data_IF_743414557234
#
_entry.id   IF_743414557234
#
_cell.length_a   1.000
_cell.length_b   1.000
_cell.length_c   1.000
_cell.angle_alpha   90.00
_cell.angle_beta   90.00
_cell.angle_gamma   90.00
#
_symmetry.space_group_name_H-M   'P 1'
#
loop_
_entity.id
_entity.type
_entity.pdbx_description
1 polymer ?
#
# COMPACT_ATOMS: atom_id res chain seq x y z
N UNK A 1 1.58 -0.39 2.72
CA UNK A 1 2.35 -0.48 4.48
C UNK A 1 0.45 -0.91 4.67
N UNK A 2 0.01 -1.95 5.11
CA UNK A 2 -1.35 -2.20 5.53
C UNK A 2 -1.79 -2.34 7.23
N UNK A 3 -0.93 -1.80 7.62
CA UNK A 3 -1.08 -1.61 8.97
C UNK A 3 -1.72 -0.32 9.22
N UNK A 4 -2.63 -0.69 10.16
CA UNK A 4 -3.05 0.97 11.30
C UNK A 4 -3.80 2.30 10.06
N UNK A 5 -2.78 2.84 9.60
CA UNK A 5 -2.86 4.01 8.71
C UNK A 5 -3.00 3.13 7.03
N UNK A 6 -2.89 2.47 7.00
CA UNK A 6 -2.64 1.66 5.91
C UNK A 6 -4.58 0.60 5.69
N UNK A 7 -4.97 0.35 6.99
CA UNK A 7 -6.24 -0.48 6.82
C UNK A 7 -7.44 0.92 6.74
N UNK A 8 -7.14 2.17 6.98
CA UNK A 8 -7.50 3.18 6.99
C UNK A 8 -7.87 3.57 6.12
N UNK A 9 -6.70 3.77 4.98
CA UNK A 9 -6.64 4.25 3.72
C UNK A 9 -6.92 3.52 2.39
N UNK A 10 -6.50 2.44 2.59
CA UNK A 10 -7.68 1.14 1.86
C UNK A 10 -9.53 1.32 2.36
N UNK A 11 -10.02 1.20 2.83
CA UNK A 11 -10.99 1.79 3.05
C UNK A 11 -11.58 3.10 2.99
N UNK A 12 -10.93 3.68 2.88
CA UNK A 12 -11.67 5.73 2.96
C UNK A 12 -11.04 5.31 1.15
N UNK A 13 -9.95 4.85 0.38
CA UNK A 13 -10.33 5.32 -0.76
C UNK A 13 -11.20 4.74 -1.63
N UNK A 14 -11.12 3.42 -1.22
CA UNK A 14 -12.15 1.96 -1.78
C UNK A 14 -14.05 2.60 -1.87
N UNK A 15 -14.09 3.60 -0.36
CA UNK A 15 -15.36 4.40 -0.27
C UNK A 15 -15.53 5.48 -0.95
N UNK A 16 -14.31 6.31 -1.33
CA UNK A 16 -14.20 7.53 -1.98
C UNK A 16 -14.56 7.10 -3.51
N UNK A 17 -14.30 5.74 -4.48
CA UNK A 17 -14.73 5.07 -5.87
C UNK A 17 -13.41 5.07 -6.53
N UNK A 18 -12.16 5.30 -5.49
CA UNK A 18 -10.76 4.27 -6.37
C UNK A 18 -11.49 2.82 -6.21
N UNK A 19 -10.82 2.62 -7.43
CA UNK A 19 -11.51 1.03 -7.79
C UNK A 19 -10.39 0.23 -8.16
N UNK A 20 -9.15 0.43 -8.44
CA UNK A 20 -7.69 -0.28 -8.65
C UNK A 20 -6.73 0.35 -7.48
N UNK A 21 -6.59 -0.53 -6.56
CA UNK A 21 -6.10 -0.25 -5.66
C UNK A 21 -4.76 -1.31 -5.47
N UNK A 22 -3.26 -0.90 -5.37
CA UNK A 22 -2.40 -1.66 -5.18
C UNK A 22 -2.13 -1.88 -3.56
N UNK A 23 -1.35 -2.86 -2.78
CA UNK A 23 -1.14 -2.68 -1.19
C UNK A 23 -0.02 -3.62 -1.50
N UNK A 24 1.54 -2.85 -0.50
CA UNK A 24 2.63 -3.44 -0.51
C UNK A 24 2.33 -3.52 0.90
N UNK A 25 2.90 -4.67 1.61
CA UNK A 25 3.19 -4.61 3.11
C UNK A 25 4.06 -5.98 3.31
N UNK A 26 5.47 -6.31 3.56
CA UNK A 26 5.77 -7.25 4.47
C UNK A 26 5.68 -8.00 5.84
N UNK A 27 4.52 -7.51 5.80
CA UNK A 27 4.69 -7.90 7.80
C UNK A 27 3.61 -9.10 7.37
N UNK A 28 3.28 -10.06 8.38
CA UNK A 28 2.30 -11.19 8.71
C UNK A 28 0.91 -10.27 10.23
N UNK A 29 0.35 -10.93 9.93
CA UNK A 29 -0.84 -10.19 11.16
C UNK A 29 -0.32 -11.00 12.55
N UNK A 30 -0.38 -9.99 13.70
CA UNK A 30 -0.05 -10.02 14.47
C UNK A 30 -1.10 -9.86 15.67
N UNK A 31 -1.06 -10.82 16.88
CA UNK A 31 -2.28 -10.53 18.03
C UNK A 31 -2.40 -8.80 18.26
N UNK A 32 -1.06 -8.09 18.95
CA UNK A 32 -1.07 -6.68 18.81
C UNK A 32 -1.52 -5.79 18.00
N UNK A 33 -1.77 -6.85 16.64
CA UNK A 33 -2.37 -5.46 15.62
C UNK A 33 -4.03 -5.54 15.45
N UNK A 34 -4.29 -5.96 16.48
CA UNK A 34 -6.26 -6.57 15.90
C UNK A 34 -6.97 -5.34 17.24
N UNK A 35 -6.55 -4.71 17.75
CA UNK A 35 -6.51 -3.66 18.71
C UNK A 35 -6.83 -2.20 17.90
N UNK A 36 -6.14 -2.12 16.72
CA UNK A 36 -6.75 -0.99 16.19
C UNK A 36 -6.48 -1.10 14.01
N UNK A 37 -6.24 -2.67 13.56
CA UNK A 37 -6.01 -2.85 12.72
C UNK A 37 -7.49 -3.87 11.94
N UNK A 38 -8.62 -3.14 11.87
CA UNK A 38 -9.73 -3.22 12.02
C UNK A 38 -9.96 -4.60 10.77
N UNK A 39 -9.35 -4.36 9.48
CA UNK A 39 -9.32 -5.56 8.96
C UNK A 39 -8.90 -6.78 8.80
N UNK A 40 -8.36 -6.95 9.61
CA UNK A 40 -8.05 -8.28 10.14
C UNK A 40 -8.60 -9.08 11.71
N UNK A 41 -8.74 -10.50 11.53
CA UNK A 41 -9.29 -10.94 12.67
C UNK A 41 -8.13 -12.12 13.61
N UNK A 42 -8.99 -12.31 14.83
CA UNK A 42 -7.80 -13.66 15.24
C UNK A 42 -7.25 -14.34 14.31
N UNK A 43 -8.55 -15.24 13.77
CA UNK A 43 -8.28 -16.33 12.48
C UNK A 43 -6.95 -16.16 10.92
N UNK A 44 -6.93 -14.81 11.62
CA UNK A 44 -5.90 -13.99 9.65
C UNK A 44 -4.55 -14.25 10.89
N UNK A 45 -4.40 -14.56 12.15
CA UNK A 45 -2.92 -14.05 12.86
C UNK A 45 -1.81 -15.39 11.82
N UNK A 46 -0.56 -14.59 11.84
CA UNK A 46 0.70 -15.24 10.77
C UNK A 46 0.08 -15.12 9.44
N UNK A 47 -0.76 -14.72 9.02
CA UNK A 47 -1.34 -14.62 7.42
C UNK A 47 -0.54 -13.04 7.34
N UNK A 48 0.13 -12.94 5.65
CA UNK A 48 0.36 -11.69 5.29
C UNK A 48 -0.75 -10.76 5.06
N UNK A 49 -0.27 -9.24 5.85
CA UNK A 49 -1.29 -8.14 5.97
C UNK A 49 -1.99 -7.78 4.92
N UNK A 50 -1.07 -7.75 3.64
CA UNK A 50 -1.30 -7.30 2.34
C UNK A 50 -2.76 -8.13 1.75
N UNK A 51 -2.39 -9.32 1.79
CA UNK A 51 -3.53 -10.36 1.45
C UNK A 51 -4.58 -10.38 1.79
N UNK A 52 -4.46 -10.19 3.32
CA UNK A 52 -5.45 -10.08 3.98
C UNK A 52 -6.45 -9.20 4.51
N UNK A 53 -5.64 -7.70 3.78
CA UNK A 53 -6.73 -6.94 3.83
C UNK A 53 -6.93 -6.46 2.24
N UNK A 54 -6.48 -6.73 1.30
CA UNK A 54 -7.19 -6.92 0.10
C UNK A 54 -8.14 -8.34 -0.23
N UNK A 55 -8.06 -9.22 0.73
CA UNK A 55 -9.59 -10.19 0.51
C UNK A 55 -10.53 -9.25 1.64
N UNK A 56 -10.38 -8.53 2.50
CA UNK A 56 -11.44 -8.37 3.08
C UNK A 56 -12.04 -7.16 2.62
N UNK A 57 -11.23 -6.22 1.66
CA UNK A 57 -11.80 -4.73 1.07
C UNK A 57 -12.69 -5.52 -0.54
N UNK A 58 -12.11 -6.10 -1.06
CA UNK A 58 -12.83 -6.73 -2.14
C UNK A 58 -14.07 -7.56 -1.73
N UNK A 59 -13.82 -8.11 -0.64
CA UNK A 59 -15.29 -8.64 -0.32
C UNK A 59 -16.14 -7.75 0.61
N UNK A 60 -15.79 -6.64 1.09
CA UNK A 60 -17.12 -5.67 1.66
C UNK A 60 -17.56 -4.53 0.62
N UNK A 61 -16.33 -4.11 -0.34
CA UNK A 61 -16.51 -3.38 -1.22
C UNK A 61 -16.79 -3.55 -2.97
N UNK A 62 -18.19 -3.91 -3.47
CA UNK A 62 -18.32 -4.23 -4.76
C UNK A 62 -17.98 -2.75 -5.50
N UNK A 63 -17.36 -3.59 -6.44
CA UNK A 63 -16.55 -2.81 -7.41
C UNK A 63 -15.30 -1.95 -7.37
N UNK A 64 -14.69 -2.29 -6.07
CA UNK A 64 -13.34 -2.26 -5.72
C UNK A 64 -12.43 -3.56 -5.97
N UNK A 65 -11.10 -3.05 -6.65
CA UNK A 65 -10.19 -4.35 -6.79
C UNK A 65 -8.92 -3.61 -5.93
N UNK A 66 -8.64 -4.49 -4.93
CA UNK A 66 -7.31 -4.23 -4.21
C UNK A 66 -6.43 -5.61 -4.78
N UNK A 67 -5.58 -5.49 -5.40
CA UNK A 67 -4.19 -6.18 -5.58
C UNK A 67 -3.11 -5.98 -4.34
N UNK A 68 -2.96 -7.11 -3.45
CA UNK A 68 -2.30 -7.28 -2.93
C UNK A 68 -0.64 -7.89 -3.16
N UNK A 69 0.46 -7.32 -2.66
CA UNK A 69 2.01 -7.72 -2.70
C UNK A 69 3.12 -7.97 -1.06
N UNK A 70 2.36 -9.29 -0.75
CA UNK A 70 3.64 -9.53 0.24
C UNK A 70 4.60 -9.49 0.00
N UNK A 71 5.52 -8.51 -0.12
CA UNK A 71 6.86 -7.78 -0.30
C UNK A 71 7.31 -6.47 0.63
N UNK A 72 8.29 -6.23 0.11
CA UNK A 72 9.07 -5.02 0.74
C UNK A 72 8.87 -3.96 -0.59
N UNK A 73 8.70 -2.78 -0.23
CA UNK A 73 8.95 -1.71 -1.29
C UNK A 73 9.95 -1.71 -2.23
N UNK A 74 11.29 -1.78 -1.53
CA UNK A 74 12.29 -1.68 -2.15
C UNK A 74 12.37 -2.91 -3.18
N UNK A 75 11.08 -4.28 -3.80
CA UNK A 75 11.46 -5.55 -4.19
C UNK A 75 11.03 -5.08 -5.65
N UNK A 76 10.74 -3.78 -5.94
CA UNK A 76 9.97 -3.17 -7.10
C UNK A 76 11.24 -2.25 -7.57
N UNK A 77 10.91 -1.73 -9.00
CA UNK A 77 11.86 -0.82 -9.85
C UNK A 77 10.97 0.13 -10.32
N UNK A 78 11.20 1.10 -10.61
CA UNK A 78 10.51 2.50 -11.29
C UNK A 78 9.56 2.13 -12.19
N UNK A 79 9.77 1.04 -13.18
CA UNK A 79 8.92 0.88 -14.58
C UNK A 79 7.53 0.23 -13.18
N UNK A 80 7.59 -0.57 -12.22
CA UNK A 80 6.41 -1.18 -11.08
C UNK A 80 5.85 0.69 -11.02
N UNK A 81 6.39 1.15 -10.41
CA UNK A 81 5.86 2.75 -9.42
C UNK A 81 5.64 3.44 -10.44
N UNK A 82 5.92 3.72 -11.93
CA UNK A 82 5.67 4.50 -12.45
C UNK A 82 4.50 3.83 -13.61
N UNK A 83 3.28 2.82 -13.16
CA UNK A 83 2.51 2.45 -13.29
C UNK A 83 1.28 3.09 -12.29
N UNK A 84 1.58 3.92 -11.63
CA UNK A 84 0.20 4.30 -10.67
C UNK A 84 0.44 5.96 -10.84
N UNK A 85 -0.48 6.60 -10.68
CA UNK A 85 -0.74 7.62 -10.75
C UNK A 85 -0.63 8.17 -9.64
N UNK A 86 -1.22 7.91 -8.51
CA UNK A 86 -0.82 8.21 -7.02
C UNK A 86 -0.04 7.17 -6.44
N UNK A 87 0.87 7.63 -5.07
CA UNK A 87 1.27 6.47 -4.23
C UNK A 87 1.10 7.23 -2.70
N UNK A 88 0.43 6.61 -1.94
CA UNK A 88 0.06 6.73 -0.19
C UNK A 88 1.29 5.83 0.09
N UNK A 89 1.31 6.88 1.20
CA UNK A 89 2.93 6.05 2.58
C UNK A 89 1.77 5.68 3.21
N UNK A 90 1.48 4.69 4.18
CA UNK A 90 1.41 4.24 5.60
C UNK A 90 2.56 3.50 6.09
N UNK A 91 3.36 3.71 6.36
CA UNK A 91 4.68 3.48 6.30
C UNK A 91 5.17 4.10 7.83
N UNK A 92 6.01 3.15 8.64
CA UNK A 92 6.03 3.23 10.22
C UNK A 92 8.06 3.74 10.10
N UNK A 93 8.83 3.50 9.21
CA UNK A 93 10.12 3.65 9.44
C UNK A 93 10.75 5.01 9.13
N UNK A 94 11.87 5.56 9.06
CA UNK A 94 12.35 6.77 8.57
C UNK A 94 12.99 5.82 6.96
N UNK A 95 13.29 4.93 6.84
CA UNK A 95 14.51 4.54 6.39
C UNK A 95 13.49 3.95 5.10
N UNK A 96 12.41 3.31 5.34
CA UNK A 96 11.02 3.11 4.32
C UNK A 96 10.89 4.54 3.47
N UNK A 97 10.50 5.80 4.45
CA UNK A 97 10.38 6.81 4.26
C UNK A 97 11.14 7.54 3.03
N UNK A 98 12.07 7.20 3.26
CA UNK A 98 13.34 7.83 2.55
C UNK A 98 13.41 7.25 1.73
N UNK A 99 13.56 5.84 1.63
CA UNK A 99 13.46 5.43 -0.07
C UNK A 99 12.61 5.41 -0.61
N UNK A 100 11.50 5.15 -0.35
CA UNK A 100 10.40 5.75 -1.20
C UNK A 100 10.00 7.06 -2.37
N UNK A 101 10.63 8.12 -0.94
CA UNK A 101 11.05 9.40 -1.45
C UNK A 101 11.94 9.35 -2.94
N UNK A 102 13.13 9.06 -2.51
CA UNK A 102 14.40 8.69 -3.57
C UNK A 102 13.86 8.07 -4.75
N UNK A 103 12.89 6.85 -4.45
CA UNK A 103 12.59 6.43 -6.24
C UNK A 103 11.24 7.21 -6.55
N UNK A 104 10.44 7.69 -6.20
CA UNK A 104 9.53 8.52 -6.55
C UNK A 104 10.69 10.08 -7.22
N UNK A 105 11.59 10.47 -6.89
CA UNK A 105 12.42 11.82 -7.27
C UNK A 105 13.35 11.15 -8.59
N UNK A 106 13.82 9.65 -8.69
CA UNK A 106 13.97 9.40 -9.37
C UNK A 106 13.40 9.14 -10.50
N UNK A 107 12.36 9.05 -11.01
CA UNK A 107 11.50 9.35 -11.83
C UNK A 107 11.06 10.57 -12.49
N UNK A 108 11.70 11.58 -11.80
CA UNK A 108 11.48 12.88 -12.91
C UNK A 108 12.30 13.00 -13.48
N UNK A 109 11.80 13.19 -14.70
CA UNK A 109 12.66 13.65 -16.17
C UNK A 109 12.20 15.13 -16.25
N UNK A 110 13.63 15.28 -16.76
CA UNK A 110 14.29 17.21 -16.70
C UNK A 110 14.35 17.48 -18.27
N UNK A 111 13.95 17.90 -19.12
CA UNK A 111 14.19 18.42 -20.50
C UNK A 111 14.64 20.20 -20.02
N UNK A 112 15.89 20.62 -20.38
CA UNK A 112 16.13 21.73 -20.72
C UNK A 112 16.58 22.41 -19.10
N UNK A 113 16.36 21.85 -18.16
CA UNK A 113 16.30 22.24 -16.73
C UNK A 113 14.98 22.17 -16.49
N UNK A 114 14.08 22.21 -17.09
CA UNK A 114 12.81 21.95 -17.18
C UNK A 114 11.98 20.66 -16.57
N UNK A 115 10.98 20.33 -15.27
CA UNK A 115 10.26 19.38 -14.89
C UNK A 115 9.62 18.70 -16.06
N UNK A 116 9.49 17.92 -16.89
CA UNK A 116 8.94 17.57 -17.73
C UNK A 116 7.46 17.02 -16.89
N UNK A 117 6.27 17.56 -18.10
CA UNK A 117 4.74 18.08 -17.65
C UNK A 117 4.11 16.70 -17.77
#
# INVERSE_FOLDING_TARGET
GAGGLGCELLKDLALMGFTDIHVIDMDTIDLSNLNRQFLFRKKDIGRPKAEVAAEFINQRIQGCTVTPYYKKIQDFDEDFYRSFHLVVCGLDSIVARRWINGMLLSMLNYEDGMLDQ
#
